data_IF_981356342654
#
_entry.id   IF_981356342654
#
_cell.length_a   1.000
_cell.length_b   1.000
_cell.length_c   1.000
_cell.angle_alpha   90.00
_cell.angle_beta   90.00
_cell.angle_gamma   90.00
#
_symmetry.space_group_name_H-M   'P 1'
#
loop_
_entity.id
_entity.type
_entity.pdbx_description
1 polymer ?
#
# COMPACT_ATOMS: atom_id res chain seq x y z
N UNK A 1 -7.60 10.34 -58.74
CA UNK A 1 -6.97 10.80 -58.07
C UNK A 1 -6.84 11.18 -56.21
N UNK A 2 -5.93 10.56 -55.63
CA UNK A 2 -6.02 10.34 -54.66
C UNK A 2 -6.59 11.60 -53.50
N UNK A 3 -8.03 11.23 -52.64
CA UNK A 3 -7.71 11.97 -51.49
C UNK A 3 -6.83 11.93 -50.49
N UNK A 4 -5.88 12.74 -50.41
CA UNK A 4 -5.05 12.52 -49.47
C UNK A 4 -5.58 12.49 -48.26
N UNK A 5 -5.45 11.32 -47.49
CA UNK A 5 -5.69 11.20 -45.83
C UNK A 5 -4.62 11.68 -45.53
N UNK A 6 -4.90 13.20 -44.31
CA UNK A 6 -3.87 13.86 -43.64
C UNK A 6 -3.63 12.82 -42.40
N UNK A 7 -2.36 12.52 -41.98
CA UNK A 7 -2.11 11.39 -40.97
C UNK A 7 -1.40 12.25 -40.04
N UNK A 8 -2.35 13.02 -40.08
CA UNK A 8 -1.83 14.11 -38.17
C UNK A 8 -1.34 13.54 -37.00
N UNK A 9 -1.28 12.25 -36.77
CA UNK A 9 -0.90 11.55 -35.42
C UNK A 9 0.43 10.87 -35.56
N UNK A 10 1.20 11.53 -35.54
CA UNK A 10 2.85 10.95 -35.30
C UNK A 10 3.98 12.05 -34.18
N UNK A 11 3.00 12.87 -34.07
CA UNK A 11 4.52 13.95 -32.94
C UNK A 11 4.34 13.10 -31.85
N UNK A 12 5.06 12.75 -30.58
CA UNK A 12 4.77 11.96 -29.63
C UNK A 12 4.60 13.28 -28.33
N UNK A 13 2.96 13.87 -28.09
CA UNK A 13 2.70 14.52 -26.81
C UNK A 13 4.19 15.10 -26.27
N UNK A 14 5.22 15.74 -25.72
CA UNK A 14 6.50 16.17 -25.15
C UNK A 14 5.58 16.87 -23.98
N UNK A 15 5.64 15.90 -23.23
CA UNK A 15 5.33 15.81 -21.67
C UNK A 15 5.53 17.51 -21.31
N UNK A 16 5.20 18.63 -20.70
CA UNK A 16 5.54 19.69 -19.69
C UNK A 16 6.29 19.41 -18.63
N UNK A 17 6.99 20.29 -18.26
CA UNK A 17 7.59 19.84 -16.58
C UNK A 17 6.92 19.82 -15.87
N UNK A 18 5.60 19.81 -15.91
CA UNK A 18 4.03 20.40 -15.03
C UNK A 18 3.96 18.88 -14.62
N UNK A 19 3.54 18.51 -16.31
CA UNK A 19 2.80 16.86 -16.44
C UNK A 19 4.11 15.97 -16.07
N UNK A 20 5.48 15.67 -16.61
CA UNK A 20 6.40 15.24 -15.93
C UNK A 20 6.28 14.99 -14.20
N UNK A 21 6.57 16.26 -14.02
CA UNK A 21 6.45 16.08 -12.10
C UNK A 21 5.24 15.38 -11.56
N UNK A 22 3.92 15.89 -12.53
CA UNK A 22 2.90 15.01 -11.47
C UNK A 22 2.43 13.44 -11.72
N UNK A 23 3.05 12.73 -12.99
CA UNK A 23 3.80 11.49 -12.80
C UNK A 23 4.02 10.95 -12.25
N UNK A 24 5.76 11.78 -12.21
CA UNK A 24 6.77 11.41 -11.14
C UNK A 24 5.91 11.03 -9.58
N UNK A 25 5.56 11.92 -8.99
CA UNK A 25 4.64 12.49 -7.84
C UNK A 25 3.88 10.74 -7.62
N UNK A 26 2.93 10.68 -9.02
CA UNK A 26 1.93 9.87 -9.04
C UNK A 26 2.94 8.19 -8.84
N UNK A 27 3.87 8.10 -10.11
CA UNK A 27 4.59 6.66 -9.26
C UNK A 27 5.45 6.59 -8.00
N UNK A 28 5.60 7.58 -7.38
CA UNK A 28 5.95 7.89 -5.88
C UNK A 28 4.99 7.22 -4.99
N UNK A 29 3.76 7.94 -5.13
CA UNK A 29 2.51 7.27 -4.03
C UNK A 29 2.11 5.91 -4.83
N UNK A 30 1.86 5.71 -5.57
CA UNK A 30 1.86 4.01 -6.66
C UNK A 30 3.17 3.29 -5.82
N UNK A 31 3.88 3.21 -5.49
CA UNK A 31 5.19 2.57 -4.93
C UNK A 31 4.94 2.68 -3.35
N UNK A 32 4.47 3.90 -2.84
CA UNK A 32 4.13 3.94 -1.19
C UNK A 32 3.27 2.67 -1.32
N UNK A 33 1.93 3.46 -1.89
CA UNK A 33 0.66 2.14 -1.63
C UNK A 33 0.88 0.81 -1.85
N UNK A 34 1.48 0.15 -2.89
CA UNK A 34 2.06 -1.17 -2.85
C UNK A 34 2.72 -1.35 -1.85
N UNK A 35 3.61 -0.86 -1.26
CA UNK A 35 4.81 -1.31 0.59
C UNK A 35 3.42 -1.11 1.49
N UNK A 36 2.78 -0.86 1.10
CA UNK A 36 1.47 -0.52 2.75
C UNK A 36 0.51 -1.73 2.37
N UNK A 37 0.30 -1.41 0.76
CA UNK A 37 -1.29 -3.01 1.23
C UNK A 37 -1.12 -4.18 0.02
N UNK A 38 0.01 -4.50 -0.40
CA UNK A 38 0.27 -5.73 -1.23
C UNK A 38 0.63 -6.92 0.08
N UNK A 39 1.22 -6.49 0.86
CA UNK A 39 1.40 -7.73 1.95
C UNK A 39 0.12 -7.98 2.77
N UNK A 40 -1.21 -7.24 2.51
CA UNK A 40 -2.11 -7.56 3.14
C UNK A 40 -3.00 -8.20 1.84
N UNK A 41 -2.90 -8.76 0.72
CA UNK A 41 -3.95 -9.03 -0.71
C UNK A 41 -4.07 -8.39 -1.41
N UNK A 42 -3.86 -7.01 -1.04
CA UNK A 42 -4.51 -6.48 -2.08
C UNK A 42 -3.49 -6.15 -3.83
N UNK A 43 -4.18 -6.51 -4.68
CA UNK A 43 -3.52 -6.97 -6.18
C UNK A 43 -3.54 -5.37 -6.51
N UNK A 44 -3.59 -4.37 -6.62
CA UNK A 44 -3.78 -3.13 -7.22
C UNK A 44 -5.37 -1.78 -6.77
N UNK A 45 -4.86 -0.77 -7.51
CA UNK A 45 -5.75 0.30 -7.43
C UNK A 45 -6.94 0.48 -8.37
N UNK A 46 -7.75 1.42 -7.72
CA UNK A 46 -9.60 2.03 -8.87
C UNK A 46 -9.36 3.01 -8.63
N UNK A 47 -9.14 3.77 -9.53
CA UNK A 47 -8.81 4.67 -9.85
C UNK A 47 -10.55 5.07 -10.71
N UNK A 48 -11.34 6.30 -10.20
CA UNK A 48 -12.51 6.98 -10.67
C UNK A 48 -12.13 7.73 -11.50
N UNK A 49 -12.27 7.70 -13.13
CA UNK A 49 -12.08 8.46 -14.10
C UNK A 49 -13.56 9.57 -14.36
N UNK A 50 -12.86 10.55 -14.04
CA UNK A 50 -14.04 11.75 -14.24
C UNK A 50 -14.00 12.02 -15.36
N UNK A 51 -13.57 11.42 -17.07
CA UNK A 51 -13.65 11.84 -17.94
C UNK A 51 -14.60 10.34 -18.78
N UNK A 52 -14.51 9.50 -18.29
CA UNK A 52 -15.21 8.98 -18.69
C UNK A 52 -16.44 8.34 -17.95
N UNK A 53 -16.49 8.72 -16.70
CA UNK A 53 -17.44 8.30 -15.73
C UNK A 53 -17.29 6.82 -14.91
N UNK A 54 -16.27 6.29 -15.19
CA UNK A 54 -16.21 4.92 -14.92
C UNK A 54 -15.25 4.25 -14.14
N UNK A 55 -15.15 3.57 -13.39
CA UNK A 55 -13.63 2.88 -12.34
C UNK A 55 -12.97 1.87 -13.21
N UNK A 56 -11.22 2.68 -13.07
CA UNK A 56 -10.57 1.78 -14.15
C UNK A 56 -9.48 1.23 -12.78
N UNK A 57 -9.38 -0.34 -13.22
CA UNK A 57 -8.61 -0.97 -12.18
C UNK A 57 -7.08 -1.55 -12.99
N UNK A 58 -6.01 -1.24 -11.74
CA UNK A 58 -5.35 -1.48 -12.10
C UNK A 58 -4.36 -2.41 -11.40
N UNK A 59 -3.68 -3.71 -11.56
CA UNK A 59 -2.76 -3.63 -11.03
C UNK A 59 -1.66 -3.22 -10.68
N UNK A 60 -0.99 -3.47 -9.71
CA UNK A 60 0.29 -2.80 -9.40
C UNK A 60 1.65 -2.40 -10.53
N UNK A 61 1.79 -3.47 -11.09
CA UNK A 61 2.78 -3.54 -12.24
C UNK A 61 2.29 -2.94 -13.26
N UNK A 62 0.51 -2.86 -13.63
CA UNK A 62 -0.07 -2.72 -14.97
C UNK A 62 0.20 -0.99 -15.00
N UNK A 63 -0.01 -0.05 -13.50
CA UNK A 63 -0.30 0.90 -13.30
C UNK A 63 0.90 2.08 -13.72
N UNK A 64 2.14 1.26 -12.92
CA UNK A 64 3.40 1.49 -13.02
C UNK A 64 4.01 1.50 -14.52
N UNK A 65 3.89 0.24 -15.12
CA UNK A 65 4.35 0.19 -16.12
C UNK A 65 3.92 1.69 -17.84
N UNK A 66 2.52 1.76 -17.16
CA UNK A 66 1.73 2.81 -17.73
C UNK A 66 2.25 4.02 -17.42
N UNK A 67 2.67 4.49 -16.36
CA UNK A 67 3.10 5.56 -16.01
C UNK A 67 4.33 5.84 -16.32
N UNK A 68 5.35 4.81 -16.27
CA UNK A 68 7.00 5.23 -16.91
C UNK A 68 6.20 5.04 -18.42
N UNK A 69 5.88 4.47 -18.88
CA UNK A 69 5.26 4.46 -20.45
C UNK A 69 5.42 5.99 -20.68
N UNK A 70 4.51 6.85 -20.02
CA UNK A 70 3.93 8.23 -20.16
C UNK A 70 5.06 8.97 -20.24
N UNK A 71 5.97 8.79 -19.25
CA UNK A 71 7.43 9.59 -18.95
C UNK A 71 7.87 9.28 -20.47
N UNK A 72 8.42 8.63 -20.92
CA UNK A 72 8.86 7.79 -22.20
C UNK A 72 8.16 8.47 -23.27
N UNK A 73 6.76 8.16 -23.73
CA UNK A 73 6.41 8.47 -24.66
C UNK A 73 5.29 9.34 -25.02
N UNK A 74 4.80 10.11 -23.76
CA UNK A 74 3.67 11.31 -23.67
C UNK A 74 2.58 10.47 -23.76
N UNK A 75 2.41 8.82 -23.78
CA UNK A 75 0.93 8.48 -24.47
C UNK A 75 1.00 6.96 -23.24
N UNK A 76 -0.21 7.16 -22.73
CA UNK A 76 -1.18 5.87 -21.84
C UNK A 76 -0.85 4.53 -22.69
N UNK A 77 -0.23 3.49 -22.32
CA UNK A 77 -0.68 2.03 -22.85
C UNK A 77 -1.86 1.62 -23.14
N UNK A 78 -2.46 0.94 -23.96
CA UNK A 78 -4.02 0.62 -23.97
C UNK A 78 -3.90 -0.79 -23.14
N UNK A 79 -4.72 -1.37 -22.23
CA UNK A 79 -4.96 -2.38 -21.80
C UNK A 79 -6.22 -2.61 -21.90
N UNK A 80 -6.60 -4.63 -22.19
CA UNK A 80 -7.72 -4.83 -22.10
C UNK A 80 -8.22 -5.21 -20.38
N UNK A 81 -9.15 -4.35 -20.49
CA UNK A 81 -10.00 -4.70 -18.80
C UNK A 81 -9.64 -6.27 -17.88
N UNK A 82 -9.75 -6.50 -17.02
CA UNK A 82 -9.28 -7.84 -16.54
C UNK A 82 -10.28 -8.67 -16.56
N UNK A 83 -10.45 -10.22 -16.81
CA UNK A 83 -11.50 -10.67 -16.94
C UNK A 83 -12.27 -11.05 -15.40
N UNK A 84 -13.58 -10.98 -15.58
CA UNK A 84 -14.06 -11.43 -13.87
C UNK A 84 -12.92 -10.95 -12.49
N UNK A 85 -13.00 -9.71 -13.10
CA UNK A 85 -12.60 -8.76 -12.02
C UNK A 85 -13.43 -9.11 -10.61
N UNK A 86 -12.60 -9.03 -9.34
CA UNK A 86 -13.06 -8.71 -7.93
C UNK A 86 -12.28 -7.84 -7.57
N UNK A 87 -13.60 -7.26 -7.50
CA UNK A 87 -13.62 -5.42 -6.78
C UNK A 87 -13.01 -5.31 -5.53
N UNK A 88 -13.32 -6.18 -4.72
CA UNK A 88 -12.49 -6.17 -2.95
C UNK A 88 -11.31 -6.38 -3.12
N UNK A 89 -10.67 -6.99 -4.04
CA UNK A 89 -9.47 -7.16 -4.46
C UNK A 89 -8.56 -5.66 -4.85
N UNK A 90 -8.89 -4.71 -5.08
CA UNK A 90 -8.34 -3.50 -5.21
C UNK A 90 -9.09 -2.60 -4.09
N UNK A 91 -7.94 -1.35 -3.93
CA UNK A 91 -8.32 -0.10 -3.33
C UNK A 91 -8.36 1.17 -4.30
N UNK A 92 -9.42 1.73 -3.21
CA UNK A 92 -9.76 3.46 -4.14
C UNK A 92 -7.85 4.09 -3.96
N UNK A 93 -8.13 5.04 -5.19
CA UNK A 93 -6.71 5.41 -5.10
C UNK A 93 -6.81 6.61 -4.15
N UNK A 94 -7.36 7.36 -4.32
CA UNK A 94 -7.71 8.76 -3.17
C UNK A 94 -7.52 8.21 -1.47
N UNK A 95 -7.92 7.28 -1.51
CA UNK A 95 -8.51 6.71 -0.01
C UNK A 95 -6.85 6.06 0.42
N UNK A 96 -6.25 5.46 -0.65
CA UNK A 96 -4.82 4.42 -0.94
C UNK A 96 -3.44 5.81 -0.24
N UNK A 97 -3.77 6.76 -1.18
CA UNK A 97 -2.76 7.70 -1.06
C UNK A 97 -2.89 8.57 0.49
N UNK A 98 -4.48 8.77 0.92
CA UNK A 98 -4.28 9.82 1.92
C UNK A 98 -4.11 9.14 3.72
N UNK A 99 -4.56 7.08 3.16
CA UNK A 99 -3.86 6.48 4.44
C UNK A 99 -2.62 6.20 4.47
N UNK A 100 -1.97 6.45 3.26
CA UNK A 100 -0.30 6.33 3.05
C UNK A 100 -0.03 7.94 3.76
N UNK A 101 -0.44 8.75 3.75
CA UNK A 101 -0.10 10.00 4.23
C UNK A 101 -0.62 10.31 5.95
N UNK A 102 -1.33 9.50 6.23
CA UNK A 102 -1.34 9.51 7.31
C UNK A 102 -0.71 8.44 8.22
N UNK A 103 -0.43 7.44 7.64
CA UNK A 103 0.65 6.58 8.35
C UNK A 103 2.02 7.81 8.52
N UNK A 104 2.71 8.46 7.20
CA UNK A 104 3.68 9.28 7.75
C UNK A 104 3.50 10.46 8.41
N UNK A 105 2.70 10.75 8.53
CA UNK A 105 2.61 12.07 9.58
C UNK A 105 2.38 11.93 10.43
N UNK A 106 1.95 10.07 11.34
CA UNK A 106 1.80 9.78 12.56
C UNK A 106 3.00 8.90 12.88
N UNK A 107 4.37 9.01 12.04
CA UNK A 107 5.61 7.85 12.28
C UNK A 107 5.28 6.51 12.17
N UNK A 108 4.55 6.13 11.36
CA UNK A 108 4.02 4.67 11.21
C UNK A 108 4.62 3.92 9.55
N UNK A 109 5.48 3.31 10.20
CA UNK A 109 6.58 2.80 9.21
C UNK A 109 6.02 1.22 8.90
N UNK A 110 5.02 1.14 7.38
CA UNK A 110 4.21 0.23 7.35
C UNK A 110 5.05 -1.38 7.03
N UNK A 111 6.52 -0.98 6.96
CA UNK A 111 6.82 -2.28 6.81
C UNK A 111 7.92 -2.60 8.41
N UNK A 112 7.49 -1.81 9.28
CA UNK A 112 8.15 -1.90 10.53
C UNK A 112 7.09 -3.51 11.11
N UNK A 113 7.93 -4.21 11.49
CA UNK A 113 7.52 -5.49 12.17
C UNK A 113 8.54 -5.59 13.16
N UNK A 114 7.48 -5.48 14.30
CA UNK A 114 7.95 -6.30 15.79
C UNK A 114 7.78 -8.01 15.61
N UNK A 115 9.09 -8.17 15.91
CA UNK A 115 9.25 -10.13 15.90
C UNK A 115 9.26 -10.74 17.09
N UNK A 116 8.41 -12.14 17.30
CA UNK A 116 8.33 -12.02 18.44
C UNK A 116 8.41 -13.84 17.88
N UNK A 117 9.73 -14.13 18.50
CA UNK A 117 9.47 -15.36 18.31
C UNK A 117 10.06 -16.89 19.37
N UNK A 118 9.08 -15.95 20.56
CA UNK A 118 9.04 -16.99 22.00
C UNK A 118 7.33 -16.70 22.35
N UNK A 119 6.87 -17.36 23.28
CA UNK A 119 5.77 -17.15 23.96
C UNK A 119 6.45 -16.51 24.97
N UNK A 120 5.45 -15.20 25.73
CA UNK A 120 6.06 -14.73 26.99
C UNK A 120 5.17 -16.04 28.03
N UNK A 121 4.34 -16.32 27.59
CA UNK A 121 2.86 -17.19 28.30
C UNK A 121 3.85 -18.38 28.90
N UNK A 122 4.26 -19.34 27.49
CA UNK A 122 4.22 -21.19 27.60
C UNK A 122 5.57 -20.96 26.67
N UNK A 123 6.43 -20.18 26.49
CA UNK A 123 7.73 -20.38 26.18
C UNK A 123 8.21 -20.81 25.23
N UNK A 124 6.86 -20.82 24.39
CA UNK A 124 7.38 -22.26 22.86
C UNK A 124 8.04 -21.22 22.04
N UNK A 125 8.72 -21.67 21.03
CA UNK A 125 9.47 -21.05 20.34
C UNK A 125 8.86 -20.91 18.21
N UNK A 126 8.62 -20.17 18.16
CA UNK A 126 7.78 -19.92 16.61
C UNK A 126 8.66 -18.77 16.00
N UNK A 127 8.46 -18.96 14.85
CA UNK A 127 8.76 -18.15 13.48
C UNK A 127 7.78 -17.25 14.03
N UNK A 128 8.56 -15.80 13.49
CA UNK A 128 7.68 -14.52 13.52
C UNK A 128 6.80 -14.21 12.57
N UNK A 129 6.35 -14.68 12.14
CA UNK A 129 5.09 -14.96 10.91
C UNK A 129 3.82 -15.41 11.57
N UNK A 130 4.04 -16.16 13.01
CA UNK A 130 3.09 -16.12 13.69
C UNK A 130 1.72 -15.40 14.25
N UNK A 131 0.38 -15.26 14.25
CA UNK A 131 0.21 -14.02 15.29
C UNK A 131 -0.69 -14.66 16.07
N UNK A 132 -0.48 -15.73 16.41
CA UNK A 132 -1.13 -16.44 17.43
C UNK A 132 0.36 -17.46 17.78
N UNK A 133 0.46 -17.74 19.41
CA UNK A 133 1.13 -19.29 19.76
C UNK A 133 0.70 -20.41 19.32
N UNK A 134 1.30 -20.75 18.96
CA UNK A 134 1.12 -22.39 18.06
C UNK A 134 0.77 -23.09 19.37
N UNK A 135 0.93 -23.46 20.52
CA UNK A 135 0.89 -24.23 21.67
C UNK A 135 -0.37 -23.59 22.35
N UNK A 136 -0.38 -22.51 22.92
CA UNK A 136 -1.47 -21.82 23.80
C UNK A 136 -2.45 -21.39 23.38
N UNK A 137 -2.38 -20.69 21.85
CA UNK A 137 -3.32 -19.88 21.50
C UNK A 137 -3.59 -18.46 21.52
N UNK A 138 -2.82 -17.91 22.59
CA UNK A 138 -2.83 -17.02 23.20
C UNK A 138 -2.22 -15.73 21.45
N UNK A 139 -2.80 -14.81 21.66
CA UNK A 139 -2.84 -13.37 20.63
C UNK A 139 -1.52 -13.24 21.05
N UNK A 140 -0.27 -12.51 20.48
CA UNK A 140 1.07 -12.66 20.27
C UNK A 140 0.56 -10.76 20.01
N UNK A 141 -0.07 -10.29 19.62
CA UNK A 141 -0.65 -8.68 19.08
C UNK A 141 -0.10 -7.80 20.79
N UNK A 142 -0.74 -8.20 21.66
CA UNK A 142 -0.36 -7.17 22.69
C UNK A 142 1.43 -7.14 23.09
N UNK A 143 1.87 -8.47 23.10
CA UNK A 143 3.09 -8.79 23.06
C UNK A 143 4.68 -7.80 21.83
N UNK A 144 3.49 -7.99 20.92
CA UNK A 144 4.21 -6.79 19.78
C UNK A 144 4.26 -5.01 20.18
N UNK A 145 3.05 -5.00 20.62
CA UNK A 145 2.48 -3.39 20.72
C UNK A 145 3.08 -3.17 22.03
N UNK A 146 3.28 -3.78 23.11
CA UNK A 146 3.91 -3.87 24.26
C UNK A 146 5.65 -3.53 23.71
N UNK A 147 6.75 -4.31 22.84
CA UNK A 147 8.17 -3.92 22.29
C UNK A 147 7.98 -2.98 21.51
N UNK A 148 7.03 -2.42 20.66
CA UNK A 148 6.47 -1.14 20.08
C UNK A 148 6.77 0.16 20.56
N UNK A 149 6.32 -0.18 21.85
CA UNK A 149 6.20 1.17 23.10
C UNK A 149 7.39 1.50 23.63
N UNK A 150 7.79 0.43 23.85
CA UNK A 150 9.06 -0.27 24.78
C UNK A 150 10.24 0.87 23.62
N UNK A 151 10.85 0.03 22.62
CA UNK A 151 11.40 0.50 21.69
C UNK A 151 11.29 2.05 21.35
N UNK A 152 10.14 2.54 21.22
CA UNK A 152 9.61 4.03 21.23
C UNK A 152 10.04 5.11 22.52
N UNK A 153 10.63 4.10 23.02
CA UNK A 153 11.52 4.82 24.06
C UNK A 153 10.26 5.13 25.68
N UNK A 154 9.10 4.83 25.71
CA UNK A 154 8.18 4.76 26.47
C UNK A 154 8.63 3.93 27.64
N UNK A 155 8.39 4.30 28.93
CA UNK A 155 8.49 4.08 29.94
C UNK A 155 7.72 2.20 30.65
N UNK A 156 8.42 1.00 30.59
CA UNK A 156 8.17 -0.09 31.00
C UNK A 156 6.71 0.10 31.66
N UNK A 157 6.63 0.45 32.62
CA UNK A 157 5.62 1.12 34.35
C UNK A 157 4.37 1.07 33.71
N UNK A 158 4.72 2.61 32.54
CA UNK A 158 4.39 3.04 31.95
C UNK A 158 3.24 2.44 31.18
N UNK A 159 4.41 1.72 30.11
CA UNK A 159 3.35 0.66 28.81
C UNK A 159 2.14 -0.30 30.10
N UNK A 160 2.97 -1.19 30.69
CA UNK A 160 2.38 -2.32 31.75
C UNK A 160 1.19 -1.92 31.96
N UNK A 161 0.82 -0.14 32.76
CA UNK A 161 -0.33 -0.12 32.86
C UNK A 161 -1.27 0.36 32.26
N UNK A 162 -0.83 1.14 31.01
CA UNK A 162 -1.71 1.73 29.90
C UNK A 162 -2.34 0.40 29.58
N UNK A 163 -1.14 -0.78 28.81
CA UNK A 163 -1.91 -2.11 28.20
C UNK A 163 -3.18 -2.65 29.28
N UNK A 164 -2.89 -2.44 30.59
CA UNK A 164 -3.90 -2.86 31.61
C UNK A 164 -5.18 -2.38 31.31
N UNK A 165 -5.31 -0.93 31.25
CA UNK A 165 -6.24 -0.18 31.54
C UNK A 165 -6.92 0.04 30.07
N UNK A 166 -6.19 -0.61 29.02
CA UNK A 166 -7.02 -0.99 27.60
C UNK A 166 -7.58 -2.26 27.55
N UNK A 167 -7.73 -3.22 28.86
CA UNK A 167 -8.20 -4.68 28.92
C UNK A 167 -7.45 -5.59 28.45
N UNK A 168 -6.27 -5.28 28.35
CA UNK A 168 -5.30 -6.40 27.73
C UNK A 168 -4.43 -6.73 29.27
N UNK A 169 -4.93 -7.75 29.75
CA UNK A 169 -4.54 -8.62 30.93
C UNK A 169 -4.44 -9.93 30.95
N UNK A 170 -3.03 -10.63 31.76
CA UNK A 170 -1.51 -9.86 31.99
C UNK A 170 -0.50 -10.83 30.95
N UNK A 171 0.48 -9.88 30.87
CA UNK A 171 2.01 -10.41 30.16
C UNK A 171 2.85 -10.45 31.15
#
# INVERSE_FOLDING_TARGET
MEFEMDNEHDEPFDLSPEERRDIEADLDDLAAMRTVFSPQGVKGVVIACQDCGSNHFFEWELLRDNLEQMLKTGEPRPHEPAFELAESEYIQWDYGKGYVDALTDTGLEPDRRVEVTHCPWCETPFDAAFAFCPTCGRSLATVRLYRELLDRGFNERDVRALLVRAGYEPF
#
